data_IF_718561781448
#
_entry.id   IF_718561781448
#
_cell.length_a   1.000
_cell.length_b   1.000
_cell.length_c   1.000
_cell.angle_alpha   90.00
_cell.angle_beta   90.00
_cell.angle_gamma   90.00
#
_symmetry.space_group_name_H-M   'P 1'
#
loop_
_entity.id
_entity.type
_entity.pdbx_description
1 polymer ?
#
# COMPACT_ATOMS: atom_id res chain seq x y z
N UNK A 1 -18.00 -12.07 -13.47
CA UNK A 1 -17.00 -10.78 -11.98
C UNK A 1 -17.24 -9.83 -12.46
N UNK A 2 -17.88 -8.66 -11.41
CA UNK A 2 -18.33 -7.17 -12.03
C UNK A 2 -16.52 -6.77 -11.72
N UNK A 3 -16.08 -6.13 -13.34
CA UNK A 3 -15.31 -5.06 -13.00
C UNK A 3 -15.04 -4.48 -12.28
N UNK A 4 -13.94 -4.19 -11.03
CA UNK A 4 -13.58 -3.41 -9.97
C UNK A 4 -14.26 -1.68 -10.75
N UNK A 5 -14.63 -0.87 -9.55
CA UNK A 5 -14.86 0.35 -9.61
C UNK A 5 -13.42 1.18 -9.54
N UNK A 6 -13.21 1.38 -11.41
CA UNK A 6 -11.93 2.35 -11.80
C UNK A 6 -12.25 3.95 -11.24
N UNK A 7 -11.30 4.50 -10.59
CA UNK A 7 -11.96 6.25 -10.74
C UNK A 7 -10.44 6.46 -10.38
N UNK A 8 -10.50 8.08 -10.65
CA UNK A 8 -9.39 9.03 -10.68
C UNK A 8 -10.41 10.18 -9.58
N UNK A 9 -9.79 10.39 -8.50
CA UNK A 9 -9.94 12.04 -8.49
C UNK A 9 -8.84 13.36 -7.92
N UNK A 10 -8.72 14.15 -8.66
CA UNK A 10 -7.49 15.31 -8.74
C UNK A 10 -8.36 16.42 -7.45
N UNK A 11 -7.22 16.27 -6.38
CA UNK A 11 -6.95 17.88 -5.35
C UNK A 11 -6.31 18.91 -6.09
N UNK A 12 -6.80 19.91 -5.91
CA UNK A 12 -5.80 20.97 -5.46
C UNK A 12 -4.59 21.25 -5.81
N UNK A 13 -3.79 20.47 -4.59
CA UNK A 13 -2.66 20.46 -3.82
C UNK A 13 -2.59 18.56 -3.03
N UNK A 14 -1.45 18.70 -2.80
CA UNK A 14 -0.95 17.25 -1.80
C UNK A 14 -1.59 17.38 -0.96
N UNK A 15 -1.63 18.54 -0.12
CA UNK A 15 -2.33 18.40 1.33
C UNK A 15 -3.76 18.28 1.28
N UNK A 16 -5.08 18.38 0.71
CA UNK A 16 -6.00 18.12 -0.36
C UNK A 16 -6.19 16.96 -0.39
N UNK A 17 -5.58 15.94 -0.86
CA UNK A 17 -5.32 14.64 -1.53
C UNK A 17 -5.43 14.05 0.14
N UNK A 18 -3.93 14.44 0.94
CA UNK A 18 -3.96 13.61 2.21
C UNK A 18 -5.25 13.85 2.78
N UNK A 19 -6.49 15.20 2.87
CA UNK A 19 -7.41 15.32 3.49
C UNK A 19 -8.50 14.14 3.14
N UNK A 20 -8.96 14.44 1.68
CA UNK A 20 -9.56 13.70 1.08
C UNK A 20 -9.49 12.10 1.23
N UNK A 21 -8.28 11.94 1.43
CA UNK A 21 -8.07 9.82 1.11
C UNK A 21 -8.35 9.89 2.63
N UNK A 22 -7.96 10.59 3.91
CA UNK A 22 -8.19 10.54 5.24
C UNK A 22 -9.58 10.37 5.48
N UNK A 23 -10.32 11.23 4.99
CA UNK A 23 -12.09 11.14 5.51
C UNK A 23 -12.27 10.02 4.48
N UNK A 24 -12.20 9.68 3.49
CA UNK A 24 -12.98 8.28 3.17
C UNK A 24 -12.36 7.19 3.74
N UNK A 25 -11.12 7.41 4.67
CA UNK A 25 -10.30 6.01 5.59
C UNK A 25 -11.46 6.24 6.72
N UNK A 26 -11.53 7.14 7.31
CA UNK A 26 -12.38 7.76 8.37
C UNK A 26 -14.25 7.11 8.38
N UNK A 27 -14.29 7.17 6.93
CA UNK A 27 -15.80 6.58 6.72
C UNK A 27 -15.89 5.28 6.45
N UNK A 28 -14.40 4.33 6.47
CA UNK A 28 -14.83 3.28 6.21
C UNK A 28 -14.72 2.85 7.20
N UNK A 29 -13.89 3.29 8.32
CA UNK A 29 -13.90 2.81 9.68
C UNK A 29 -14.94 2.87 10.33
N UNK A 30 -15.73 3.74 10.11
CA UNK A 30 -17.25 3.87 10.85
C UNK A 30 -18.14 3.29 10.23
N UNK A 31 -18.05 2.39 8.56
CA UNK A 31 -19.12 1.83 8.25
C UNK A 31 -18.81 0.73 8.86
N UNK A 32 -18.11 -0.14 9.48
CA UNK A 32 -18.35 -0.99 10.22
C UNK A 32 -17.35 -1.27 11.13
N UNK A 33 -18.16 -2.70 12.38
CA UNK A 33 -17.20 -2.66 13.64
C UNK A 33 -16.57 -3.66 13.51
N UNK A 34 -15.90 -4.35 12.59
CA UNK A 34 -15.32 -5.76 12.57
C UNK A 34 -13.60 -5.31 12.16
N UNK A 35 -12.36 -5.92 12.58
CA UNK A 35 -11.02 -5.77 12.60
C UNK A 35 -11.01 -4.97 10.59
N UNK A 36 -9.97 -3.74 10.82
CA UNK A 36 -9.76 -3.63 9.21
C UNK A 36 -8.16 -4.04 9.28
N UNK A 37 -7.57 -4.41 7.62
CA UNK A 37 -6.57 -4.61 7.72
C UNK A 37 -6.14 -4.00 6.35
N UNK A 38 -5.46 -2.63 7.02
CA UNK A 38 -4.68 -1.92 5.92
C UNK A 38 -3.38 -2.35 5.28
N UNK A 39 -2.51 -2.32 4.29
CA UNK A 39 -1.23 -2.02 3.96
C UNK A 39 -1.06 -0.75 3.55
N UNK A 40 0.51 -0.53 3.99
CA UNK A 40 0.79 0.95 3.93
C UNK A 40 2.11 1.45 3.13
N UNK A 41 2.03 1.93 2.21
CA UNK A 41 4.14 2.03 1.26
C UNK A 41 4.27 3.62 2.43
N UNK A 42 5.63 3.23 2.13
CA UNK A 42 6.56 4.42 2.61
C UNK A 42 6.53 5.65 2.28
N UNK A 43 7.46 6.71 2.13
CA UNK A 43 7.81 7.68 1.44
C UNK A 43 6.59 8.45 1.80
N UNK A 44 5.64 9.91 1.20
CA UNK A 44 4.74 10.36 1.19
C UNK A 44 3.46 9.65 1.69
N UNK A 45 3.07 8.15 1.60
CA UNK A 45 2.02 7.73 2.14
C UNK A 45 2.01 7.86 3.65
N UNK A 46 3.36 7.23 4.14
CA UNK A 46 3.70 7.21 5.79
C UNK A 46 3.77 8.48 6.45
N UNK A 47 4.25 9.45 5.52
CA UNK A 47 5.02 10.67 6.01
C UNK A 47 3.83 12.12 5.51
N UNK A 48 2.80 11.73 4.69
CA UNK A 48 1.94 12.99 4.85
C UNK A 48 0.43 12.28 4.59
N UNK A 49 -0.10 11.08 4.40
CA UNK A 49 -0.85 10.52 4.23
C UNK A 49 -1.69 9.87 5.49
N UNK A 50 -0.11 9.39 5.95
CA UNK A 50 -1.13 8.44 7.27
C UNK A 50 -1.10 9.17 8.93
N UNK A 51 -0.39 10.37 8.89
CA UNK A 51 -0.80 11.01 9.80
C UNK A 51 -2.27 12.19 9.42
N UNK A 52 -2.54 12.24 8.38
CA UNK A 52 -3.89 12.94 8.16
C UNK A 52 -5.27 11.67 7.77
N UNK A 53 -4.56 10.58 7.94
CA UNK A 53 -5.71 9.43 8.38
C UNK A 53 -5.96 9.70 10.25
N UNK A 54 -4.59 9.58 10.85
CA UNK A 54 -5.24 9.88 12.30
C UNK A 54 -5.92 11.04 12.76
N UNK A 55 -5.35 12.27 12.44
CA UNK A 55 -6.24 13.69 12.46
C UNK A 55 -7.68 13.35 12.30
N UNK A 56 -7.89 12.49 10.73
CA UNK A 56 -9.46 12.64 10.55
C UNK A 56 -10.58 11.32 11.06
N UNK A 57 -9.41 10.35 12.06
CA UNK A 57 -10.27 9.34 12.58
C UNK A 57 -10.92 9.70 13.95
N UNK A 58 -9.98 10.82 14.78
CA UNK A 58 -9.70 11.35 15.69
C UNK A 58 -10.87 12.34 15.58
N UNK A 59 -10.77 13.06 14.46
CA UNK A 59 -12.22 14.17 14.70
C UNK A 59 -13.65 13.71 14.00
N UNK A 60 -13.18 12.46 13.59
CA UNK A 60 -14.79 11.66 13.54
C UNK A 60 -14.93 11.11 14.92
N UNK A 61 -14.41 11.60 15.82
CA UNK A 61 -14.83 10.42 17.46
C UNK A 61 -14.73 9.15 17.53
N UNK A 62 -13.59 8.46 16.09
CA UNK A 62 -13.71 7.34 16.35
C UNK A 62 -11.92 6.92 16.73
N UNK A 63 -11.45 5.97 16.85
CA UNK A 63 -10.09 5.37 16.85
C UNK A 63 -9.67 4.14 16.33
N UNK A 64 -8.26 3.93 16.49
CA UNK A 64 -7.65 3.05 15.80
C UNK A 64 -8.00 1.47 16.35
N UNK A 65 -8.39 1.15 17.91
CA UNK A 65 -8.47 -0.13 18.17
C UNK A 65 -8.92 -1.38 17.36
N UNK A 66 -9.01 -0.93 16.10
CA UNK A 66 -9.57 -2.28 15.01
C UNK A 66 -8.52 -2.33 14.13
N UNK A 67 -8.04 -1.88 13.66
CA UNK A 67 -6.93 -1.39 12.47
C UNK A 67 -5.71 -2.51 12.90
N UNK A 68 -4.96 -2.65 12.01
CA UNK A 68 -3.98 -3.60 11.73
C UNK A 68 -3.41 -3.43 9.96
N UNK A 69 -2.37 -3.05 10.86
CA UNK A 69 -1.39 -1.74 9.61
C UNK A 69 -0.36 -3.36 9.48
N UNK A 70 0.02 -3.11 8.18
CA UNK A 70 0.79 -3.98 7.33
C UNK A 70 1.49 -2.95 6.26
N UNK A 71 2.28 -3.86 5.57
CA UNK A 71 3.69 -2.77 4.64
C UNK A 71 3.39 -3.19 3.75
N UNK A 72 3.00 -2.48 2.65
CA UNK A 72 2.79 -2.69 0.67
C UNK A 72 4.24 -3.52 0.30
N UNK A 73 5.35 -2.69 1.24
CA UNK A 73 7.09 -3.08 0.83
C UNK A 73 7.73 -2.32 2.17
N UNK A 74 9.10 -3.07 2.03
CA UNK A 74 9.72 -2.89 3.35
C UNK A 74 11.10 -2.89 3.00
N UNK A 75 12.10 -2.09 3.44
CA UNK A 75 13.48 -2.33 2.62
C UNK A 75 14.28 -3.39 4.37
N UNK A 76 14.85 -3.97 3.82
CA UNK A 76 15.63 -5.37 4.37
C UNK A 76 16.98 -4.05 4.70
N UNK A 77 16.98 -3.66 5.83
CA UNK A 77 18.20 -3.09 6.39
C UNK A 77 17.66 -3.27 8.37
N UNK A 78 19.39 -3.10 8.65
CA UNK A 78 18.73 -3.38 10.28
C UNK A 78 18.00 -1.89 11.10
N UNK A 79 17.13 -2.80 11.85
CA UNK A 79 15.94 -2.19 13.25
C UNK A 79 16.59 -1.12 13.65
N UNK A 80 15.75 0.03 13.16
CA UNK A 80 15.58 1.33 13.72
C UNK A 80 16.40 2.59 11.98
N UNK A 81 16.83 1.64 11.20
CA UNK A 81 17.50 2.48 10.34
C UNK A 81 16.16 3.39 9.14
N UNK A 82 17.05 4.94 9.14
CA UNK A 82 16.03 5.49 8.35
C UNK A 82 15.00 5.35 7.36
N UNK A 83 15.95 4.49 6.23
CA UNK A 83 15.04 3.79 5.42
C UNK A 83 14.00 3.07 5.51
N UNK A 84 13.89 1.93 7.10
CA UNK A 84 12.75 1.23 7.32
C UNK A 84 11.33 2.14 6.90
N UNK A 85 10.50 1.88 6.15
CA UNK A 85 9.42 2.39 6.34
C UNK A 85 8.25 2.33 7.46
N UNK A 86 8.68 1.13 8.61
CA UNK A 86 8.11 1.06 10.13
C UNK A 86 8.46 2.42 10.45
N UNK A 87 9.51 2.93 10.45
CA UNK A 87 10.27 4.28 11.35
C UNK A 87 9.39 5.20 11.38
N UNK A 88 8.98 5.79 9.59
CA UNK A 88 7.84 6.53 9.83
C UNK A 88 6.68 6.52 9.77
N UNK A 89 6.26 5.01 9.98
CA UNK A 89 4.60 4.53 10.25
C UNK A 89 4.51 4.69 11.08
N UNK A 90 5.35 3.86 12.45
CA UNK A 90 5.12 3.94 13.74
C UNK A 90 5.24 5.42 14.02
N UNK A 91 5.69 6.30 13.91
CA UNK A 91 5.83 7.57 14.02
C UNK A 91 4.70 8.65 13.73
N UNK A 92 3.92 8.07 12.97
CA UNK A 92 2.76 8.73 12.15
C UNK A 92 1.62 8.21 12.87
N UNK A 93 1.47 6.47 13.56
CA UNK A 93 1.11 6.36 14.35
C UNK A 93 0.96 6.44 15.89
N UNK A 94 1.54 7.34 16.21
CA UNK A 94 1.89 7.64 18.19
C UNK A 94 0.50 8.22 18.43
N UNK A 95 -0.16 9.44 17.88
CA UNK A 95 -1.15 10.16 17.79
C UNK A 95 -2.47 9.54 17.42
N UNK A 96 -2.23 8.17 16.95
CA UNK A 96 -3.26 7.29 16.67
C UNK A 96 -4.29 6.51 17.79
N UNK A 97 -5.29 7.15 18.79
CA UNK A 97 -6.20 6.89 19.89
C UNK A 97 -6.07 5.16 19.66
N UNK A 98 -5.77 4.40 20.61
CA UNK A 98 -6.76 3.15 20.70
C UNK A 98 -5.58 2.43 19.70
N UNK A 99 -5.05 3.01 19.23
CA UNK A 99 -4.06 1.92 18.40
C UNK A 99 -2.85 0.84 19.35
N UNK A 100 -2.79 -0.47 19.10
CA UNK A 100 -1.80 -0.92 19.87
C UNK A 100 -0.96 -1.68 18.80
N UNK A 101 0.46 -1.40 19.82
CA UNK A 101 1.70 -1.77 18.96
C UNK A 101 2.15 -3.54 18.44
N UNK A 102 0.91 -4.20 19.02
CA UNK A 102 0.79 -5.35 18.43
C UNK A 102 0.30 -5.53 17.38
N UNK A 103 -0.60 -4.71 16.93
CA UNK A 103 -1.31 -4.65 15.52
C UNK A 103 -0.33 -4.09 14.46
N UNK A 104 0.74 -3.57 14.38
CA UNK A 104 1.89 -2.69 13.52
C UNK A 104 2.42 -4.34 13.11
N UNK A 105 2.61 -4.75 12.13
CA UNK A 105 2.83 -6.29 11.66
C UNK A 105 3.61 -5.26 10.26
N UNK A 106 5.23 -5.33 10.83
CA UNK A 106 6.33 -4.87 10.10
C UNK A 106 7.27 -6.55 9.86
N UNK A 107 7.99 -6.58 8.21
CA UNK A 107 8.71 -7.17 8.41
C UNK A 107 9.86 -7.31 8.79
N UNK A 108 10.98 -8.39 9.42
CA UNK A 108 11.91 -9.12 9.70
C UNK A 108 12.95 -7.62 8.93
N UNK A 109 13.60 -7.05 10.24
CA UNK A 109 15.09 -6.71 9.71
C UNK A 109 16.07 -7.05 9.43
N UNK A 110 17.05 -6.83 8.69
CA UNK A 110 18.79 -7.38 8.07
C UNK A 110 19.41 -8.13 9.70
N UNK A 111 19.26 -7.32 10.58
CA UNK A 111 19.49 -7.61 11.80
C UNK A 111 19.11 -8.29 12.66
N UNK A 112 18.07 -9.21 11.94
CA UNK A 112 16.95 -10.38 13.10
C UNK A 112 18.00 -11.58 12.86
N UNK A 113 18.80 -11.71 11.83
CA UNK A 113 19.15 -13.17 11.91
C UNK A 113 18.69 -13.96 10.83
N UNK A 114 17.69 -13.55 10.05
CA UNK A 114 16.99 -14.29 9.50
C UNK A 114 17.54 -13.59 7.71
N UNK A 115 17.30 -14.56 6.45
CA UNK A 115 17.99 -14.17 5.24
C UNK A 115 16.17 -13.46 4.64
N UNK A 116 16.60 -12.70 3.71
CA UNK A 116 15.35 -11.72 3.32
C UNK A 116 14.68 -12.81 2.48
N UNK A 117 14.76 -13.73 1.98
CA UNK A 117 13.81 -15.30 1.64
C UNK A 117 12.78 -15.26 2.68
N UNK A 118 13.42 -15.72 3.86
CA UNK A 118 12.81 -16.13 5.13
C UNK A 118 12.27 -15.04 5.60
N UNK A 119 12.25 -13.61 5.85
CA UNK A 119 11.43 -12.26 6.28
C UNK A 119 10.76 -12.36 4.92
N UNK A 120 10.54 -12.75 3.58
CA UNK A 120 9.83 -12.33 3.13
C UNK A 120 8.54 -13.67 3.93
N UNK A 121 9.05 -15.06 3.37
CA UNK A 121 8.12 -16.50 4.00
C UNK A 121 7.44 -15.96 5.62
N UNK A 122 8.26 -15.58 6.25
CA UNK A 122 7.60 -15.37 7.58
C UNK A 122 6.76 -14.07 7.32
N UNK A 123 6.64 -13.23 6.74
CA UNK A 123 5.47 -12.10 6.71
C UNK A 123 4.10 -12.79 5.89
N UNK A 124 4.47 -13.44 5.11
CA UNK A 124 3.20 -14.15 4.11
C UNK A 124 2.68 -14.92 5.19
N UNK A 125 3.72 -15.95 5.99
CA UNK A 125 2.59 -16.82 6.89
C UNK A 125 2.21 -15.92 7.89
N UNK A 126 2.68 -14.97 8.71
CA UNK A 126 2.02 -13.98 9.42
C UNK A 126 0.35 -13.35 8.77
N UNK A 127 0.36 -12.83 7.30
CA UNK A 127 -0.78 -12.60 6.84
C UNK A 127 -1.91 -13.31 6.29
N UNK A 128 -1.11 -14.52 6.67
CA UNK A 128 -2.28 -15.93 6.11
C UNK A 128 -2.66 -16.26 7.37
N UNK A 129 -2.18 -16.00 8.59
CA UNK A 129 -2.53 -16.37 9.77
C UNK A 129 -3.84 -15.20 10.56
N UNK A 130 -3.46 -14.48 10.09
CA UNK A 130 -4.41 -13.35 10.90
C UNK A 130 -5.06 -12.31 9.66
N UNK A 131 -4.71 -12.49 8.64
CA UNK A 131 -5.73 -11.42 7.63
C UNK A 131 -7.32 -12.92 7.07
N UNK A 132 -8.03 -12.56 7.31
CA UNK A 132 -9.19 -13.48 6.54
C UNK A 132 -9.27 -13.22 4.80
N UNK A 133 -9.77 -14.80 4.18
CA UNK A 133 -9.50 -14.45 2.43
C UNK A 133 -11.11 -13.87 2.74
N UNK A 134 -11.07 -12.95 1.51
CA UNK A 134 -12.35 -12.87 0.87
C UNK A 134 -13.36 -13.39 0.73
N UNK A 135 -14.88 -13.89 0.97
CA UNK A 135 -15.87 -14.69 0.89
C UNK A 135 -15.92 -14.66 -0.30
N UNK A 136 -15.84 -16.39 -0.42
CA UNK A 136 -15.78 -16.40 -2.19
C UNK A 136 -14.95 -16.61 -3.01
N UNK A 137 -13.56 -16.37 -2.83
CA UNK A 137 -12.57 -16.62 -3.25
C UNK A 137 -12.07 -17.96 -2.93
N UNK A 138 -11.93 -18.69 -4.17
CA UNK A 138 -10.89 -19.91 -4.28
C UNK A 138 -10.01 -20.13 -4.03
N UNK A 139 -9.54 -20.98 -2.92
CA UNK A 139 -7.73 -21.04 -2.59
C UNK A 139 -7.42 -19.93 -1.72
N UNK A 140 -8.77 -19.30 -0.89
CA UNK A 140 -8.03 -18.43 0.71
C UNK A 140 -7.26 -17.48 0.89
N UNK A 141 -6.81 -16.53 -0.40
CA UNK A 141 -5.65 -15.79 -0.22
C UNK A 141 -6.28 -14.48 1.00
N UNK A 142 -5.62 -13.85 1.47
CA UNK A 142 -5.58 -13.15 2.58
C UNK A 142 -6.56 -11.60 1.48
N UNK A 143 -7.34 -11.28 2.42
CA UNK A 143 -8.20 -9.70 1.67
C UNK A 143 -7.98 -9.01 2.16
N UNK A 144 -6.98 -8.03 2.07
CA UNK A 144 -6.76 -6.79 2.90
C UNK A 144 -7.45 -5.24 2.55
N UNK A 145 -8.44 -5.29 3.70
CA UNK A 145 -9.64 -4.28 3.55
C UNK A 145 -9.01 -2.83 2.61
N UNK A 146 -7.51 -2.89 2.28
CA UNK A 146 -7.15 -1.50 1.72
C UNK A 146 -5.72 -2.23 1.66
N UNK A 147 -5.19 -1.25 0.38
CA UNK A 147 -3.93 -1.37 0.30
C UNK A 147 -3.48 0.06 -0.19
N UNK A 148 -2.29 0.72 0.22
CA UNK A 148 -2.68 2.23 0.38
C UNK A 148 -1.35 2.70 -0.48
N UNK A 149 -1.17 2.70 -1.88
CA UNK A 149 0.23 2.65 -2.33
C UNK A 149 0.15 4.12 -2.74
N UNK A 150 1.81 4.43 -2.93
CA UNK A 150 2.57 5.46 -3.52
C UNK A 150 2.81 4.67 -4.56
N UNK A 151 3.94 5.83 -5.65
CA UNK A 151 4.52 5.53 -6.66
C UNK A 151 5.28 5.81 -6.72
N UNK A 152 6.36 5.73 -7.93
CA UNK A 152 7.59 6.52 -8.13
C UNK A 152 7.65 6.90 -9.44
N UNK A 153 8.61 7.87 -9.82
CA UNK A 153 7.67 8.85 -11.02
C UNK A 153 8.24 7.79 -12.35
N UNK A 154 8.64 6.28 -12.46
CA UNK A 154 8.94 5.57 -13.14
C UNK A 154 7.93 4.81 -13.26
N UNK A 155 6.77 4.87 -12.25
CA UNK A 155 5.33 4.00 -12.35
C UNK A 155 5.27 2.73 -11.39
N UNK A 156 6.81 2.41 -10.36
CA UNK A 156 6.81 1.70 -9.81
C UNK A 156 6.09 1.50 -8.58
N UNK A 157 5.24 0.72 -7.87
CA UNK A 157 4.72 0.95 -6.49
C UNK A 157 4.88 -0.74 -5.46
N UNK A 158 4.75 -0.41 -4.43
CA UNK A 158 5.33 -1.12 -3.64
C UNK A 158 7.03 -1.38 -3.89
N UNK A 159 7.39 -2.52 -4.03
CA UNK A 159 8.59 -2.81 -4.88
C UNK A 159 8.84 -3.29 -5.83
N UNK A 160 7.58 -3.21 -6.63
CA UNK A 160 7.48 -3.88 -7.89
C UNK A 160 7.63 -2.80 -9.43
N UNK A 161 8.62 -2.96 -10.53
CA UNK A 161 9.26 -2.10 -10.95
C UNK A 161 8.85 -2.46 -12.40
N UNK A 162 8.59 -1.19 -13.18
CA UNK A 162 8.49 -1.59 -14.66
C UNK A 162 9.69 -2.23 -15.71
N UNK A 163 9.53 -3.15 -16.28
CA UNK A 163 10.12 -4.24 -16.89
C UNK A 163 10.55 -5.49 -16.35
N UNK A 164 10.12 -5.22 -15.12
CA UNK A 164 10.57 -6.82 -14.25
C UNK A 164 9.73 -7.93 -14.74
N UNK A 165 10.10 -9.18 -15.19
CA UNK A 165 9.41 -10.38 -15.87
C UNK A 165 8.30 -10.73 -14.28
N UNK A 166 7.26 -11.85 -15.01
CA UNK A 166 6.69 -12.58 -13.87
C UNK A 166 6.24 -11.58 -13.08
N UNK A 167 5.83 -10.44 -12.99
CA UNK A 167 5.00 -9.80 -11.67
C UNK A 167 3.51 -10.53 -11.71
N UNK A 168 2.82 -10.85 -12.44
CA UNK A 168 1.77 -11.72 -12.50
C UNK A 168 1.31 -13.23 -12.18
N UNK A 169 2.31 -14.23 -12.38
CA UNK A 169 2.75 -15.14 -13.06
C UNK A 169 3.28 -15.95 -11.62
N UNK A 170 3.76 -15.33 -10.61
CA UNK A 170 3.66 -15.79 -8.97
C UNK A 170 2.67 -16.48 -8.22
N UNK A 171 2.83 -17.49 -7.82
CA UNK A 171 1.48 -17.89 -6.02
C UNK A 171 1.88 -17.51 -5.14
N UNK A 172 3.55 -17.15 -4.75
CA UNK A 172 3.68 -16.27 -3.26
C UNK A 172 2.88 -14.88 -3.25
N UNK A 173 2.48 -14.41 -2.41
CA UNK A 173 1.89 -13.34 -1.96
C UNK A 173 2.81 -12.41 -1.18
N UNK A 174 4.05 -13.04 -1.00
CA UNK A 174 4.91 -11.59 -0.36
C UNK A 174 6.23 -12.13 -1.47
N UNK A 175 7.20 -11.42 -1.80
CA UNK A 175 8.12 -11.87 -2.32
C UNK A 175 9.57 -11.03 -2.07
N UNK A 176 10.57 -11.12 -1.89
CA UNK A 176 11.77 -10.90 -1.77
C UNK A 176 12.69 -10.61 -2.89
N UNK A 177 12.84 -8.94 -3.20
CA UNK A 177 14.02 -8.26 -4.21
C UNK A 177 15.10 -8.35 -3.69
N UNK A 178 15.85 -8.50 -4.34
CA UNK A 178 17.40 -8.74 -4.44
C UNK A 178 17.90 -7.44 -4.93
N UNK A 179 17.62 -7.23 -5.71
CA UNK A 179 18.30 -5.99 -6.97
C UNK A 179 17.19 -4.88 -7.57
N UNK A 180 16.49 -4.11 -6.74
CA UNK A 180 16.42 -3.53 -6.82
C UNK A 180 16.99 -2.08 -7.15
N UNK A 181 16.17 -1.36 -8.16
CA UNK A 181 16.88 -0.48 -8.89
C UNK A 181 17.22 1.02 -8.35
N UNK A 182 16.52 0.80 -7.07
CA UNK A 182 16.77 1.67 -6.11
C UNK A 182 16.97 1.26 -4.93
N UNK A 183 18.19 2.50 -4.70
CA UNK A 183 18.69 2.26 -3.01
C UNK A 183 17.38 2.03 -1.55
N UNK A 184 17.72 1.03 -0.87
CA UNK A 184 18.13 -0.09 -0.54
C UNK A 184 17.90 -1.00 -1.64
N UNK A 185 18.70 -2.12 -2.16
CA UNK A 185 18.33 -2.59 -2.91
C UNK A 185 17.38 -4.02 -2.68
N UNK A 186 18.04 -4.44 -1.26
CA UNK A 186 16.98 -5.45 -1.38
C UNK A 186 15.48 -5.40 -0.25
N UNK A 187 14.61 -5.68 -0.66
CA UNK A 187 13.09 -5.48 -0.07
C UNK A 187 12.74 -6.58 0.64
N UNK A 188 11.51 -6.40 0.80
CA UNK A 188 10.11 -7.40 0.91
C UNK A 188 8.91 -6.91 0.84
N UNK A 189 8.26 -7.40 -0.39
CA UNK A 189 6.73 -6.68 -0.84
C UNK A 189 6.07 -6.61 -0.86
N UNK A 190 4.56 -7.11 -1.24
CA UNK A 190 3.50 -8.17 -1.39
C UNK A 190 3.87 -7.64 -3.21
N UNK A 191 3.17 -9.09 -3.38
CA UNK A 191 3.32 -9.54 -5.06
C UNK A 191 1.63 -8.86 -5.66
N UNK A 192 1.71 -8.90 -6.62
CA UNK A 192 0.99 -8.24 -7.46
C UNK A 192 -0.46 -9.05 -6.95
N UNK A 193 -0.44 -10.36 -7.20
CA UNK A 193 -1.67 -10.84 -6.88
C UNK A 193 -2.19 -10.87 -5.06
N UNK A 194 -0.87 -10.53 -4.24
CA UNK A 194 -1.49 -10.11 -3.07
C UNK A 194 -2.80 -8.77 -3.31
N UNK A 195 -2.13 -7.69 -4.06
CA UNK A 195 -2.47 -7.13 -3.91
C UNK A 195 -3.75 -6.70 -4.76
N UNK A 196 -4.18 -7.83 -5.80
CA UNK A 196 -5.10 -8.02 -6.43
C UNK A 196 -6.36 -8.57 -5.88
N UNK A 197 -6.00 -9.57 -4.61
CA UNK A 197 -7.47 -10.06 -3.89
C UNK A 197 -7.44 -9.01 -2.76
N UNK A 198 -7.18 -7.59 -2.61
CA UNK A 198 -7.45 -6.55 -1.61
C UNK A 198 -8.94 -5.99 -2.00
N UNK A 199 -9.84 -5.81 -1.10
CA UNK A 199 -11.02 -5.16 -1.24
C UNK A 199 -10.77 -3.79 -1.87
N UNK A 200 -9.86 -2.92 -1.78
CA UNK A 200 -9.40 -1.67 -2.36
C UNK A 200 -8.13 -1.32 -2.64
N UNK A 201 -7.86 -1.14 -3.62
CA UNK A 201 -6.79 -0.40 -3.91
C UNK A 201 -6.36 1.29 -4.30
N UNK A 202 -5.61 1.75 -3.03
CA UNK A 202 -5.68 3.23 -2.98
C UNK A 202 -4.42 4.08 -3.68
N UNK A 203 -3.98 4.13 -4.77
CA UNK A 203 -3.04 4.81 -5.12
C UNK A 203 -2.99 6.65 -4.73
N UNK A 204 -2.02 7.12 -3.89
CA UNK A 204 -1.60 8.51 -3.59
C UNK A 204 -0.66 8.89 -4.29
N UNK A 205 -0.47 10.05 -5.40
CA UNK A 205 0.38 9.94 -6.44
C UNK A 205 0.31 11.76 -6.67
N UNK A 206 1.13 12.36 -6.09
CA UNK A 206 1.40 13.90 -6.26
C UNK A 206 2.82 14.27 -6.66
N UNK A 207 2.79 15.43 -7.18
CA UNK A 207 4.19 15.88 -8.07
C UNK A 207 4.05 15.96 -9.31
N UNK A 208 5.01 16.62 -10.04
CA UNK A 208 4.65 16.44 -11.89
C UNK A 208 5.87 15.53 -11.91
N UNK A 209 6.56 15.41 -11.42
CA UNK A 209 7.57 14.12 -11.45
C UNK A 209 6.86 12.75 -11.74
N UNK A 210 5.40 12.48 -11.53
CA UNK A 210 5.00 11.49 -11.35
C UNK A 210 3.78 11.74 -12.69
N UNK A 211 3.53 12.77 -12.90
CA UNK A 211 2.65 12.74 -14.36
C UNK A 211 2.32 11.79 -15.42
N UNK A 212 3.84 11.63 -15.74
CA UNK A 212 4.23 10.09 -17.18
C UNK A 212 3.49 9.16 -16.13
N UNK A 213 4.01 8.29 -15.18
CA UNK A 213 3.46 6.93 -14.40
C UNK A 213 1.83 6.93 -14.57
N UNK A 214 1.53 8.17 -13.55
CA UNK A 214 0.27 8.52 -13.80
C UNK A 214 -0.97 8.29 -14.98
N UNK A 215 -0.01 9.01 -16.39
CA UNK A 215 -0.62 8.61 -17.39
C UNK A 215 -0.48 7.68 -18.04
N UNK A 216 0.14 6.67 -17.88
CA UNK A 216 0.72 5.06 -17.94
C UNK A 216 -0.38 4.07 -17.25
N UNK A 217 -0.37 4.69 -15.91
CA UNK A 217 -1.69 3.86 -15.23
C UNK A 217 -2.88 3.93 -15.69
N UNK A 218 -3.41 5.18 -16.30
CA UNK A 218 -4.60 5.41 -16.28
C UNK A 218 -4.59 4.81 -17.69
N UNK A 219 -3.79 4.32 -18.44
CA UNK A 219 -3.99 3.95 -20.13
C UNK A 219 -5.12 1.88 -19.36
N UNK A 220 -5.84 1.81 -20.42
CA UNK A 220 -7.28 0.48 -20.38
C UNK A 220 -5.78 -0.30 -20.93
N UNK A 221 -5.91 -1.44 -20.15
CA UNK A 221 -5.15 -2.94 -21.25
C UNK A 221 -4.05 -2.72 -20.34
N UNK A 222 -2.92 -1.58 -19.91
CA UNK A 222 -1.63 -1.67 -19.40
C UNK A 222 -1.33 -2.79 -18.37
N UNK A 223 -0.17 -3.14 -19.00
CA UNK A 223 -0.03 -4.80 -18.59
C UNK A 223 0.76 -4.53 -16.95
N UNK A 224 1.06 -5.33 -16.14
CA UNK A 224 1.92 -4.88 -14.89
C UNK A 224 3.70 -4.79 -15.55
N UNK A 225 3.86 -5.00 -16.16
CA UNK A 225 5.51 -5.07 -17.01
C UNK A 225 5.51 -3.36 -17.38
N UNK A 226 4.40 -2.67 -18.14
CA UNK A 226 4.53 -1.26 -18.62
C UNK A 226 4.20 -0.54 -17.28
N UNK A 227 3.42 -1.06 -16.60
CA UNK A 227 2.99 0.37 -15.45
C UNK A 227 2.38 -1.03 -13.69
N UNK A 228 3.12 -1.10 -12.92
CA UNK A 228 3.23 -2.04 -11.68
C UNK A 228 1.73 -1.16 -11.29
N UNK A 229 1.79 -0.12 -10.95
CA UNK A 229 1.00 1.18 -10.46
C UNK A 229 -0.57 0.56 -11.00
N UNK A 230 -0.35 0.94 -12.55
CA UNK A 230 -2.24 0.42 -13.53
C UNK A 230 -2.14 -0.80 -13.12
N UNK A 231 -1.26 -1.75 -12.90
CA UNK A 231 -1.61 -3.24 -13.21
C UNK A 231 -2.37 -3.29 -11.34
N UNK A 232 -1.87 -2.98 -10.50
CA UNK A 232 -1.79 -2.77 -9.03
C UNK A 232 -3.91 -2.46 -8.63
N UNK A 233 -4.70 -3.29 -8.84
CA UNK A 233 -6.01 -2.53 -8.64
C UNK A 233 -6.42 -3.37 -7.30
N UNK A 234 -7.98 -3.41 -6.54
CA UNK A 234 -8.65 -3.68 -5.68
C UNK A 234 -9.73 -4.45 -6.31
N UNK A 235 -10.19 -5.30 -5.62
CA UNK A 235 -11.61 -6.49 -5.86
C UNK A 235 -12.94 -5.47 -6.00
N UNK A 236 -12.87 -4.19 -5.08
CA UNK A 236 -14.20 -3.31 -4.70
C UNK A 236 -13.82 -2.02 -5.53
N UNK A 237 -13.04 -1.63 -5.45
CA UNK A 237 -12.62 0.02 -5.51
C UNK A 237 -10.79 -0.33 -6.14
N UNK A 238 -10.31 0.71 -7.11
CA UNK A 238 -9.40 0.82 -7.40
C UNK A 238 -9.41 2.30 -7.78
N UNK A 239 -8.76 3.36 -6.82
CA UNK A 239 -8.52 4.48 -7.21
C UNK A 239 -7.17 5.49 -6.70
N UNK A 240 -7.14 6.21 -8.04
CA UNK A 240 -6.33 7.00 -7.93
C UNK A 240 -6.40 8.45 -7.47
N UNK A 241 -5.47 8.85 -6.42
CA UNK A 241 -5.71 10.12 -5.83
C UNK A 241 -4.61 10.81 -6.25
N UNK A 242 -4.89 12.19 -6.85
CA UNK A 242 -3.78 12.85 -7.61
C UNK A 242 -4.11 14.69 -7.39
N UNK A 243 -2.43 14.82 -7.11
CA UNK A 243 -2.81 16.42 -6.89
C UNK A 243 -2.73 17.14 -8.29
N UNK A 244 -2.96 18.29 -8.55
CA UNK A 244 -3.00 18.96 -10.30
C UNK A 244 -1.95 18.85 -11.29
N UNK A 245 -0.81 18.83 -10.04
CA UNK A 245 0.58 18.89 -10.97
C UNK A 245 0.80 16.91 -11.45
N UNK A 246 0.22 16.17 -10.60
CA UNK A 246 0.48 14.60 -11.11
C UNK A 246 -0.72 13.77 -11.99
N UNK A 247 -1.37 15.20 -12.21
CA UNK A 247 -2.57 14.68 -13.37
C UNK A 247 -2.35 15.41 -14.32
N UNK A 248 -1.34 16.62 -14.99
CA UNK A 248 -1.14 17.35 -15.55
C UNK A 248 -0.92 16.71 -17.14
N UNK A 249 -0.43 15.14 -17.15
CA UNK A 249 -0.07 14.70 -18.43
C UNK A 249 -1.53 13.85 -18.63
N UNK A 250 -2.66 13.50 -17.89
CA UNK A 250 -4.24 13.21 -18.06
C UNK A 250 -5.19 13.22 -19.21
N UNK A 251 -4.67 14.76 -19.98
CA UNK A 251 -5.71 15.46 -20.83
C UNK A 251 -6.76 16.07 -19.84
#
# INVERSE_FOLDING_TARGET
MTQAARSRHVEPSVSAVAEHTAQRFARLLGSTTAELHIAVSGGSVATKVLPAFVAAVESAGLDWSRVHVWFADERFVPTGHDDRNVVAVAEALKGAAGFEQARLHATLASDSGESLEDAAAAYEAELRALVPPADGVPGGIPSLDLVLLGAGGDGHTASLFPGTEGLEETSALVDSIRDSPKPPAERVTLTLPAIRESARVWAVVTGAEKANAVRLAATEGVTAKESPLGAATGRLETLLLLDAAAAEALG
#
